data_IF_781724978761
#
_entry.id   IF_781724978761
#
_cell.length_a   1.000
_cell.length_b   1.000
_cell.length_c   1.000
_cell.angle_alpha   90.00
_cell.angle_beta   90.00
_cell.angle_gamma   90.00
#
_symmetry.space_group_name_H-M   'P 1'
#
loop_
_entity.id
_entity.type
_entity.pdbx_description
1 polymer ?
#
# COMPACT_ATOMS: atom_id res chain seq x y z
N UNK A 1 -25.12 -12.29 -7.33
CA UNK A 1 -24.19 -12.45 -6.74
C UNK A 1 -24.52 -11.26 -5.29
N UNK A 2 -24.15 -11.76 -4.33
CA UNK A 2 -24.60 -10.19 -3.11
C UNK A 2 -23.04 -9.37 -3.23
N UNK A 3 -23.24 -8.60 -3.74
CA UNK A 3 -22.01 -7.43 -3.70
C UNK A 3 -21.06 -7.28 -1.84
N UNK A 4 -19.68 -8.22 -2.11
CA UNK A 4 -19.62 -8.07 -0.81
C UNK A 4 -19.54 -6.49 -0.29
N UNK A 5 -19.92 -6.71 1.18
CA UNK A 5 -20.27 -5.33 1.43
C UNK A 5 -18.79 -4.38 2.02
N UNK A 6 -17.68 -5.22 1.81
CA UNK A 6 -16.18 -4.91 1.56
C UNK A 6 -15.87 -3.87 0.41
N UNK A 7 -16.28 -4.35 -0.90
CA UNK A 7 -15.97 -3.77 -2.42
C UNK A 7 -16.81 -2.45 -2.17
N UNK A 8 -18.43 -2.49 -1.18
CA UNK A 8 -19.54 -1.20 -1.03
C UNK A 8 -18.59 -0.41 0.04
N UNK A 9 -17.63 -0.63 0.57
CA UNK A 9 -17.05 0.30 1.62
C UNK A 9 -15.87 1.15 0.82
N UNK A 10 -15.35 0.98 -0.27
CA UNK A 10 -14.58 1.07 -0.87
C UNK A 10 -15.55 2.42 -1.97
N UNK A 11 -16.61 2.28 -2.45
CA UNK A 11 -17.33 2.84 -2.97
C UNK A 11 -18.64 3.35 -2.42
N UNK A 12 -18.26 3.57 -0.57
CA UNK A 12 -19.52 4.17 0.15
C UNK A 12 -18.76 5.18 1.18
N UNK A 13 -17.60 5.27 1.13
CA UNK A 13 -16.55 6.56 1.63
C UNK A 13 -16.84 7.54 0.88
N UNK A 14 -17.62 8.37 1.70
CA UNK A 14 -17.84 10.21 0.70
C UNK A 14 -17.00 11.00 -0.02
N UNK A 15 -16.19 9.87 -1.08
CA UNK A 15 -15.18 10.19 -1.82
C UNK A 15 -15.98 9.17 -2.98
N UNK A 16 -16.90 9.59 -4.13
CA UNK A 16 -17.44 8.84 -4.97
C UNK A 16 -16.86 9.20 -6.40
N UNK A 17 -15.51 8.35 -6.27
CA UNK A 17 -15.20 8.08 -8.07
C UNK A 17 -13.93 7.55 -8.12
N UNK A 18 -13.43 6.81 -7.24
CA UNK A 18 -11.81 6.56 -7.41
C UNK A 18 -11.74 5.14 -7.81
N UNK A 19 -10.85 4.56 -8.64
CA UNK A 19 -10.49 3.33 -8.82
C UNK A 19 -9.66 2.69 -7.88
N UNK A 20 -9.80 1.04 -8.00
CA UNK A 20 -9.20 0.51 -7.11
C UNK A 20 -8.12 0.44 -6.47
N UNK A 21 -6.95 0.38 -7.80
CA UNK A 21 -5.65 0.98 -7.65
C UNK A 21 -5.40 2.20 -6.88
N UNK A 22 -6.10 3.27 -7.41
CA UNK A 22 -6.08 4.85 -6.46
C UNK A 22 -6.45 4.47 -5.45
N UNK A 23 -7.72 3.69 -4.98
CA UNK A 23 -7.73 3.23 -3.53
C UNK A 23 -6.51 2.87 -2.43
N UNK A 24 -5.65 1.57 -3.44
CA UNK A 24 -4.81 0.95 -2.72
C UNK A 24 -3.65 1.81 -2.19
N UNK A 25 -3.24 3.09 -3.70
CA UNK A 25 -1.91 4.02 -3.46
C UNK A 25 -2.81 4.35 -2.12
N UNK A 26 -3.32 5.48 -2.12
CA UNK A 26 -3.52 6.39 -0.75
C UNK A 26 -3.71 5.54 0.50
N UNK A 27 -3.85 3.90 0.60
CA UNK A 27 -3.64 3.32 1.64
C UNK A 27 -1.86 2.87 1.98
N UNK A 28 -1.39 2.64 0.73
CA UNK A 28 -0.43 2.21 0.67
C UNK A 28 0.49 3.21 1.61
N UNK A 29 0.49 4.70 0.89
CA UNK A 29 1.34 5.43 1.84
C UNK A 29 1.14 5.56 3.00
N UNK A 30 -0.21 4.95 3.86
CA UNK A 30 0.06 5.14 5.67
C UNK A 30 0.65 4.00 5.76
N UNK A 31 0.71 2.63 5.04
CA UNK A 31 1.21 1.84 5.58
C UNK A 31 3.10 1.68 5.28
N UNK A 32 3.54 2.09 4.22
CA UNK A 32 5.07 2.64 4.22
C UNK A 32 5.29 3.10 5.47
N UNK A 33 4.74 4.24 5.65
CA UNK A 33 4.98 5.09 7.08
C UNK A 33 5.08 3.99 8.12
N UNK A 34 4.00 3.19 8.31
CA UNK A 34 4.07 2.30 9.59
C UNK A 34 5.11 0.83 9.56
N UNK A 35 5.16 0.62 8.73
CA UNK A 35 6.56 -0.62 8.19
C UNK A 35 7.77 0.16 8.62
N UNK A 36 8.12 1.57 7.98
CA UNK A 36 9.59 2.12 8.16
C UNK A 36 9.40 2.67 9.63
N UNK A 37 8.91 3.20 10.24
CA UNK A 37 8.94 3.50 11.83
C UNK A 37 8.84 2.08 12.60
N UNK A 38 8.48 1.10 12.13
CA UNK A 38 8.50 -0.41 13.02
C UNK A 38 9.91 -0.62 13.41
N UNK A 39 10.87 -0.34 12.60
CA UNK A 39 12.27 -1.02 13.26
C UNK A 39 12.88 0.39 14.15
N UNK A 40 12.56 1.15 13.96
CA UNK A 40 13.35 2.76 14.63
C UNK A 40 12.28 2.26 16.19
N UNK A 41 11.04 1.74 16.03
CA UNK A 41 10.23 1.91 17.40
C UNK A 41 10.57 0.64 17.91
N UNK A 42 10.84 -0.66 17.46
CA UNK A 42 11.72 -1.65 18.11
C UNK A 42 12.92 -1.49 18.79
N UNK A 43 13.70 -0.57 18.23
CA UNK A 43 14.62 0.14 18.60
C UNK A 43 14.20 0.51 20.29
N UNK A 44 13.46 1.44 20.12
CA UNK A 44 13.48 2.93 20.74
C UNK A 44 12.86 1.90 22.37
N UNK A 45 11.74 0.82 21.87
CA UNK A 45 11.43 -0.09 22.90
C UNK A 45 12.23 -0.92 23.27
N UNK A 46 13.07 -1.41 22.87
CA UNK A 46 14.33 -2.50 23.17
C UNK A 46 15.15 -1.55 24.33
N UNK A 47 15.12 -0.09 23.99
CA UNK A 47 16.20 0.89 24.88
C UNK A 47 15.53 0.89 26.76
N UNK A 48 13.97 0.87 26.54
CA UNK A 48 13.45 0.61 27.54
C UNK A 48 13.66 -0.57 28.67
N UNK A 49 13.08 -1.72 27.72
CA UNK A 49 13.25 -2.81 27.82
C UNK A 49 13.44 -4.13 26.72
N UNK A 50 14.90 -4.57 27.07
CA UNK A 50 15.48 -5.40 25.83
C UNK A 50 14.75 -6.88 25.26
N UNK A 51 13.99 -7.10 26.40
CA UNK A 51 13.16 -8.40 26.32
C UNK A 51 11.75 -7.79 25.77
N UNK A 52 11.12 -6.83 25.32
CA UNK A 52 9.95 -6.48 25.03
C UNK A 52 9.84 -6.67 23.29
N UNK A 53 8.56 -7.11 23.27
CA UNK A 53 8.95 -7.22 21.30
C UNK A 53 7.85 -6.45 20.89
N UNK A 54 7.76 -5.60 20.08
CA UNK A 54 6.99 -5.09 19.22
C UNK A 54 7.07 -5.53 17.41
N UNK A 55 5.61 -5.32 17.63
CA UNK A 55 5.21 -6.11 16.40
C UNK A 55 3.78 -5.40 15.09
N UNK A 56 3.90 -5.18 14.35
CA UNK A 56 2.88 -4.55 13.77
C UNK A 56 1.50 -5.27 13.83
N UNK A 57 0.17 -4.80 14.32
CA UNK A 57 -1.07 -5.53 15.02
C UNK A 57 -1.95 -5.09 13.74
N UNK A 58 -3.23 -5.78 13.90
CA UNK A 58 -4.22 -5.39 13.54
C UNK A 58 -4.34 -6.32 11.69
N UNK A 59 -5.79 -6.02 11.58
CA UNK A 59 -5.94 -7.07 10.56
C UNK A 59 -5.53 -6.27 8.85
N UNK A 60 -4.82 -4.90 8.96
CA UNK A 60 -4.32 -4.47 7.75
C UNK A 60 -2.55 -4.72 8.25
N UNK A 61 -2.21 -5.64 9.25
CA UNK A 61 -0.48 -6.30 9.45
C UNK A 61 0.27 -6.42 8.25
N UNK A 62 -0.82 -6.49 7.13
CA UNK A 62 -0.10 -6.77 5.72
C UNK A 62 -1.03 -6.08 4.29
N UNK A 63 -1.45 -5.18 4.62
CA UNK A 63 -1.84 -4.42 3.19
C UNK A 63 -2.81 -4.85 2.49
N UNK A 64 -4.09 -5.62 3.02
CA UNK A 64 -4.42 -6.19 2.38
C UNK A 64 -5.42 -5.49 0.97
N UNK A 65 -4.98 -6.05 0.39
CA UNK A 65 -5.29 -4.91 -1.21
C UNK A 65 -5.63 -5.89 -2.18
N UNK A 66 -5.96 -7.30 -2.46
CA UNK A 66 -6.13 -8.34 -3.71
C UNK A 66 -7.46 -8.70 -3.54
N UNK A 67 -7.60 -9.80 -2.75
CA UNK A 67 -8.75 -10.45 -2.83
C UNK A 67 -9.94 -10.11 -1.66
N UNK A 68 -9.99 -10.08 -0.75
CA UNK A 68 -11.01 -9.79 0.77
C UNK A 68 -10.69 -9.43 1.64
N UNK A 69 -9.47 -8.05 1.78
CA UNK A 69 -8.79 -7.13 2.15
C UNK A 69 -9.92 -6.19 2.87
N UNK A 70 -9.66 -6.05 4.07
CA UNK A 70 -10.84 -5.01 4.61
C UNK A 70 -10.47 -3.73 5.73
N UNK A 71 -10.70 -2.95 5.84
CA UNK A 71 -9.94 -1.71 7.17
C UNK A 71 -10.49 -2.43 8.57
N UNK A 72 -9.52 -2.73 9.58
CA UNK A 72 -9.94 -3.15 10.89
C UNK A 72 -9.53 -1.78 11.52
N UNK A 73 -10.09 -1.71 12.92
CA UNK A 73 -10.71 -0.74 13.95
C UNK A 73 -9.37 -1.08 15.03
N UNK A 74 -8.34 -2.27 14.70
CA UNK A 74 -7.45 -2.65 15.56
C UNK A 74 -6.61 -1.33 15.51
N UNK A 75 -5.38 -1.54 16.73
CA UNK A 75 -4.31 -0.50 16.30
C UNK A 75 -3.34 -1.44 15.42
N UNK A 76 -2.00 -0.10 15.29
CA UNK A 76 -1.62 0.10 14.16
C UNK A 76 0.16 -1.39 14.68
N UNK A 77 0.24 -0.96 16.03
CA UNK A 77 1.22 -1.78 16.67
C UNK A 77 0.59 -2.66 18.19
N UNK A 78 1.47 -4.13 18.18
CA UNK A 78 1.22 -4.28 19.77
C UNK A 78 2.33 -4.53 20.33
N UNK A 79 2.97 -4.19 21.88
CA UNK A 79 4.08 -4.31 22.50
C UNK A 79 3.33 -5.78 23.06
N UNK A 80 4.69 -6.56 23.25
CA UNK A 80 4.71 -7.52 24.77
C UNK A 80 5.44 -7.39 25.10
N UNK A 81 5.40 -7.23 26.74
CA UNK A 81 6.20 -6.89 27.53
C UNK A 81 6.48 -8.37 27.82
N UNK A 82 8.09 -9.10 28.95
CA UNK A 82 8.06 -10.67 28.80
C UNK A 82 7.32 -11.24 29.64
N UNK A 83 6.45 -10.12 30.80
CA UNK A 83 5.56 -10.90 31.63
C UNK A 83 3.83 -11.20 31.65
N UNK A 84 4.22 -10.89 30.01
CA UNK A 84 2.57 -10.84 29.34
C UNK A 84 1.90 -9.75 29.29
N UNK A 85 2.32 -8.84 29.24
CA UNK A 85 1.99 -7.69 29.45
C UNK A 85 1.58 -7.07 28.05
N UNK A 86 0.28 -6.56 27.50
CA UNK A 86 0.06 -6.12 26.28
C UNK A 86 -0.16 -5.12 26.49
N UNK A 87 0.36 -3.51 25.42
CA UNK A 87 0.04 -2.64 25.57
C UNK A 87 -0.22 -2.41 23.60
N UNK A 88 -1.16 -1.64 23.42
CA UNK A 88 -1.03 -1.14 22.30
C UNK A 88 -0.64 0.16 21.52
N UNK A 89 -0.19 0.49 20.25
CA UNK A 89 0.51 2.39 20.22
C UNK A 89 -0.36 2.05 19.02
N UNK A 90 -0.98 3.36 18.64
CA UNK A 90 -1.58 3.64 17.47
C UNK A 90 -0.54 4.77 16.97
N UNK A 91 -0.18 4.42 15.01
CA UNK A 91 0.74 5.34 15.00
C UNK A 91 -0.24 6.75 13.90
N UNK A 92 0.58 7.85 14.01
CA UNK A 92 -0.01 9.07 13.19
C UNK A 92 1.06 9.66 13.54
N UNK A 93 1.12 10.65 12.12
CA UNK A 93 2.14 11.56 11.69
C UNK A 93 1.93 12.82 11.42
N UNK A 94 2.52 13.74 11.07
CA UNK A 94 2.61 14.99 9.95
C UNK A 94 3.72 14.90 9.13
N UNK A 95 2.94 15.19 8.28
CA UNK A 95 4.02 16.01 7.00
C UNK A 95 4.70 16.87 6.78
N UNK A 96 4.19 17.51 7.54
CA UNK A 96 4.66 19.54 7.71
C UNK A 96 4.16 19.60 9.44
N UNK A 97 4.80 20.51 9.88
CA UNK A 97 4.61 21.69 10.67
C UNK A 97 2.76 22.18 10.78
N UNK A 98 2.56 21.57 12.15
CA UNK A 98 1.10 22.18 11.68
C UNK A 98 0.92 22.97 13.31
N UNK A 99 -0.13 24.37 13.12
CA UNK A 99 -0.76 25.04 13.95
C UNK A 99 -1.16 24.33 15.28
N UNK A 100 -1.88 23.36 14.64
CA UNK A 100 -2.76 22.38 15.86
C UNK A 100 -2.22 21.13 15.19
N UNK A 101 -2.36 19.79 16.07
CA UNK A 101 -3.17 18.86 15.56
C UNK A 101 -4.14 17.92 15.81
N UNK A 102 -4.93 17.11 14.88
CA UNK A 102 -6.14 16.41 15.13
C UNK A 102 -6.05 15.35 15.70
N UNK A 103 -7.04 14.52 16.85
CA UNK A 103 -6.72 13.67 16.65
C UNK A 103 -8.54 12.65 16.85
N UNK A 104 -8.65 11.89 16.07
CA UNK A 104 -10.24 11.27 15.98
C UNK A 104 -10.45 10.68 16.85
N UNK A 105 -11.99 11.80 17.75
CA UNK A 105 -12.87 11.30 18.90
C UNK A 105 -12.65 9.54 19.13
N UNK A 106 -12.94 8.71 18.39
CA UNK A 106 -13.57 7.57 17.75
C UNK A 106 -12.33 6.62 18.34
N UNK A 107 -10.73 7.10 18.56
CA UNK A 107 -9.66 6.76 18.13
C UNK A 107 -9.59 6.92 20.04
N UNK A 108 -9.22 8.04 20.58
CA UNK A 108 -8.85 8.74 21.46
C UNK A 108 -10.41 8.47 23.04
N UNK A 109 -11.56 8.45 22.75
CA UNK A 109 -12.47 8.21 23.81
C UNK A 109 -13.62 7.43 22.65
N UNK A 110 -13.66 6.14 22.74
CA UNK A 110 -14.33 5.72 21.62
C UNK A 110 -15.96 5.57 23.20
N UNK A 111 -16.54 5.63 22.19
CA UNK A 111 -18.12 4.86 23.36
C UNK A 111 -18.58 3.96 24.13
N UNK A 112 -17.86 3.89 25.16
CA UNK A 112 -18.17 2.79 26.24
C UNK A 112 -19.76 2.32 26.03
N UNK A 113 -19.92 1.35 25.39
CA UNK A 113 -21.35 0.57 25.03
C UNK A 113 -22.29 0.32 26.58
N UNK A 114 -21.58 0.20 28.13
CA UNK A 114 -21.66 -0.19 29.03
C UNK A 114 -22.45 1.21 29.93
N UNK A 115 -21.42 1.93 29.51
CA UNK A 115 -21.82 3.37 30.56
C UNK A 115 -22.14 4.38 29.34
N UNK A 116 -22.67 4.20 28.07
CA UNK A 116 -22.99 5.39 27.27
C UNK A 116 -22.28 6.72 27.56
N UNK A 117 -20.85 6.40 27.60
CA UNK A 117 -20.10 7.77 27.92
C UNK A 117 -18.94 7.46 26.80
N UNK A 118 -18.22 8.14 26.88
CA UNK A 118 -16.81 8.80 25.46
C UNK A 118 -15.66 8.52 27.51
N UNK A 119 -15.09 7.24 27.33
CA UNK A 119 -13.73 7.27 27.70
C UNK A 119 -12.81 6.68 27.39
N UNK A 120 -11.44 7.38 27.51
CA UNK A 120 -10.07 7.30 27.43
C UNK A 120 -10.04 6.27 26.86
N UNK A 121 -9.29 5.42 26.14
CA UNK A 121 -8.52 3.86 26.04
C UNK A 121 -7.49 4.15 27.17
N UNK A 122 -6.98 3.11 27.65
CA UNK A 122 -6.53 2.80 29.00
C UNK A 122 -4.94 1.72 28.35
N UNK A 123 -5.07 1.07 27.78
CA UNK A 123 -4.51 0.45 27.08
C UNK A 123 -3.53 0.48 25.59
N UNK A 124 -4.00 1.45 25.06
CA UNK A 124 -3.49 2.07 23.72
C UNK A 124 -2.98 3.41 23.97
N UNK A 125 -1.40 4.03 23.77
CA UNK A 125 -0.88 5.32 23.55
C UNK A 125 -1.16 5.05 22.12
N UNK A 126 -0.88 7.17 21.58
CA UNK A 126 -0.67 7.32 20.50
C UNK A 126 1.19 7.74 20.19
N UNK A 127 1.59 6.88 19.34
CA UNK A 127 2.60 7.07 18.78
C UNK A 127 2.56 8.56 17.59
N UNK A 128 2.91 9.52 18.05
CA UNK A 128 2.94 10.96 17.51
C UNK A 128 4.23 11.27 16.74
N UNK A 129 4.83 11.43 15.37
CA UNK A 129 5.99 12.13 14.64
C UNK A 129 5.47 12.84 14.13
N UNK A 130 6.72 14.41 13.97
CA UNK A 130 6.37 15.23 13.30
C UNK A 130 7.57 14.44 12.43
N UNK A 131 7.55 14.17 11.11
CA UNK A 131 8.34 14.07 10.20
C UNK A 131 9.01 14.89 9.62
N UNK A 132 9.24 16.13 9.53
CA UNK A 132 9.70 17.66 9.21
C UNK A 132 10.92 17.50 10.21
N UNK A 133 10.76 17.84 11.20
CA UNK A 133 11.72 17.84 12.92
C UNK A 133 12.13 16.44 13.19
N UNK A 134 11.69 15.17 12.92
CA UNK A 134 12.30 14.33 13.19
C UNK A 134 12.05 13.81 14.46
N UNK A 135 10.90 14.62 15.26
CA UNK A 135 10.33 14.52 16.48
C UNK A 135 9.22 13.69 16.82
N UNK A 136 8.88 13.00 17.98
CA UNK A 136 8.34 11.97 18.69
C UNK A 136 7.80 12.29 19.70
N UNK A 137 6.44 11.53 20.18
CA UNK A 137 5.86 11.84 21.68
C UNK A 137 5.14 10.56 21.71
N UNK A 138 5.19 10.11 22.86
CA UNK A 138 4.13 8.94 23.17
C UNK A 138 2.94 9.69 24.15
N UNK A 139 1.64 9.49 23.38
CA UNK A 139 0.37 10.41 24.12
C UNK A 139 -0.61 9.98 24.61
N UNK A 140 -1.03 9.48 25.52
CA UNK A 140 -1.92 9.09 26.30
C UNK A 140 -3.46 9.77 25.68
N UNK A 141 -4.15 8.64 25.83
CA UNK A 141 -5.37 9.21 25.48
C UNK A 141 -6.27 10.08 26.12
N UNK A 142 -5.93 10.02 27.92
CA UNK A 142 -6.31 10.77 28.55
C UNK A 142 -5.88 12.01 28.66
N UNK A 143 -4.29 12.31 28.16
CA UNK A 143 -3.52 13.47 28.14
C UNK A 143 -4.21 14.00 27.11
N UNK A 144 -4.31 13.70 25.33
CA UNK A 144 -4.85 14.12 24.75
C UNK A 144 -6.51 15.08 24.92
N UNK A 145 -7.04 13.90 25.42
CA UNK A 145 -8.67 14.56 25.93
C UNK A 145 -8.39 15.94 27.01
N UNK A 146 -7.45 15.85 27.97
CA UNK A 146 -7.25 17.00 28.41
C UNK A 146 -7.19 18.44 28.49
N UNK A 147 -6.13 18.08 27.18
CA UNK A 147 -5.31 19.69 26.65
C UNK A 147 -5.36 19.88 25.14
N UNK A 148 -6.98 19.59 24.84
CA UNK A 148 -7.56 19.45 23.87
C UNK A 148 -8.86 20.12 23.79
N UNK A 149 -9.08 21.14 22.62
CA UNK A 149 -10.31 21.66 22.20
C UNK A 149 -11.33 20.52 21.49
N UNK A 150 -12.25 19.60 21.91
CA UNK A 150 -13.45 19.64 20.38
C UNK A 150 -13.92 20.42 19.24
N UNK A 151 -13.40 19.81 18.17
CA UNK A 151 -13.83 20.43 16.89
C UNK A 151 -14.67 19.48 15.58
N UNK A 152 -14.74 19.64 14.72
CA UNK A 152 -14.51 18.73 13.09
C UNK A 152 -12.71 19.35 12.67
N UNK A 153 -12.64 18.06 11.95
CA UNK A 153 -12.04 18.29 10.86
C UNK A 153 -12.16 18.28 10.02
N UNK A 154 -11.93 18.74 8.85
CA UNK A 154 -12.48 19.37 7.40
C UNK A 154 -11.64 18.19 6.61
N UNK A 155 -10.54 17.93 6.79
CA UNK A 155 -9.97 17.06 6.32
C UNK A 155 -10.17 15.99 6.15
N UNK A 156 -10.81 14.95 7.41
CA UNK A 156 -11.14 13.83 7.85
C UNK A 156 -13.04 14.14 7.52
N UNK A 157 -13.99 14.61 6.17
CA UNK A 157 -15.47 14.65 5.71
C UNK A 157 -16.19 15.10 7.75
N UNK A 158 -15.32 16.04 7.78
CA UNK A 158 -16.16 16.87 8.87
C UNK A 158 -16.19 15.93 10.35
N UNK A 159 -15.56 15.02 10.23
CA UNK A 159 -15.34 13.97 11.72
C UNK A 159 -14.89 14.78 12.86
N UNK A 160 -15.20 14.64 14.13
CA UNK A 160 -15.60 14.93 15.40
C UNK A 160 -13.75 14.62 15.87
N UNK A 161 -13.21 15.69 16.17
CA UNK A 161 -11.69 15.61 16.70
C UNK A 161 -11.29 16.42 18.02
N UNK A 162 -10.28 15.39 18.31
CA UNK A 162 -9.72 16.28 19.60
C UNK A 162 -8.34 16.97 18.83
N UNK A 163 -8.09 18.39 19.02
CA UNK A 163 -7.99 19.25 18.33
C UNK A 163 -6.86 20.11 19.58
N UNK A 164 -5.36 19.66 19.53
CA UNK A 164 -4.27 20.31 20.40
C UNK A 164 -3.35 20.80 19.76
N UNK A 165 -3.12 21.97 20.59
CA UNK A 165 -2.10 23.32 19.74
C UNK A 165 -0.64 22.74 19.84
N UNK A 166 -0.01 23.54 18.47
CA UNK A 166 1.06 23.07 18.61
C UNK A 166 2.27 23.65 19.93
N UNK A 167 2.18 24.32 20.46
CA UNK A 167 2.71 24.31 21.82
C UNK A 167 2.63 23.44 22.54
N UNK A 168 1.41 22.75 22.83
CA UNK A 168 1.51 21.93 24.16
C UNK A 168 2.08 20.72 23.72
N UNK A 169 1.92 20.10 22.42
CA UNK A 169 2.37 19.19 22.14
C UNK A 169 4.30 19.37 21.60
N UNK A 170 4.38 20.27 21.31
CA UNK A 170 6.13 20.57 21.04
C UNK A 170 6.66 20.41 22.37
N UNK A 171 5.95 21.00 23.70
CA UNK A 171 6.35 20.39 25.33
C UNK A 171 6.56 19.02 25.48
N UNK A 172 6.48 17.95 24.61
CA UNK A 172 5.96 16.32 25.05
C UNK A 172 7.28 16.21 23.60
N UNK A 173 7.27 16.71 23.16
CA UNK A 173 8.38 15.87 21.53
C UNK A 173 9.25 15.56 22.32
N UNK A 174 10.25 15.04 21.72
CA UNK A 174 11.73 14.34 21.58
C UNK A 174 12.32 14.13 19.95
N UNK A 175 13.37 14.50 19.91
CA UNK A 175 14.13 14.35 18.68
C UNK A 175 14.89 13.17 19.13
N UNK A 176 15.38 12.54 17.74
CA UNK A 176 15.98 11.47 17.62
C UNK A 176 16.67 11.03 16.58
N UNK A 177 17.67 11.15 16.29
CA UNK A 177 18.60 10.75 14.97
C UNK A 177 18.00 9.87 13.91
N UNK A 178 18.04 8.44 14.76
CA UNK A 178 17.58 7.59 14.32
C UNK A 178 16.32 7.75 13.58
N UNK A 179 15.50 8.25 13.83
CA UNK A 179 14.03 8.19 13.33
C UNK A 179 14.03 9.51 12.02
N UNK A 180 15.04 9.85 12.01
CA UNK A 180 15.34 10.62 10.68
C UNK A 180 15.79 9.76 9.53
N UNK A 181 16.22 8.89 9.51
CA UNK A 181 16.40 7.96 8.61
C UNK A 181 15.02 7.15 7.92
N UNK A 182 14.32 6.99 9.28
CA UNK A 182 13.32 6.32 8.56
C UNK A 182 12.25 7.51 8.45
N UNK A 183 12.17 8.68 8.64
CA UNK A 183 11.43 9.29 8.17
C UNK A 183 11.90 9.69 6.83
N UNK A 184 13.04 9.65 6.36
CA UNK A 184 13.29 10.01 4.70
C UNK A 184 13.27 8.62 3.87
N UNK A 185 13.32 7.69 4.69
CA UNK A 185 12.76 6.63 3.79
C UNK A 185 11.31 6.46 3.42
N UNK A 186 10.81 6.60 4.16
CA UNK A 186 9.09 7.04 4.20
C UNK A 186 8.91 8.51 3.05
N UNK A 187 9.60 9.46 2.97
CA UNK A 187 9.70 9.73 1.80
C UNK A 187 10.48 9.61 0.85
N UNK A 188 11.23 9.10 0.49
CA UNK A 188 11.79 8.33 -0.52
C UNK A 188 10.47 7.65 -1.29
N UNK A 189 9.87 6.24 -0.66
CA UNK A 189 9.34 5.38 -0.78
C UNK A 189 7.64 5.87 -1.19
N UNK A 190 7.23 6.66 -0.30
CA UNK A 190 6.00 7.46 -1.14
C UNK A 190 6.52 8.54 -2.40
N UNK A 191 7.62 9.05 -2.30
CA UNK A 191 7.68 9.23 -3.88
C UNK A 191 8.22 8.31 -5.18
N UNK A 192 8.50 7.37 -4.66
CA UNK A 192 8.53 5.89 -5.77
C UNK A 192 7.12 5.57 -5.79
N UNK A 193 6.32 5.56 -5.22
CA UNK A 193 4.93 5.10 -5.19
C UNK A 193 4.24 6.11 -5.78
N UNK A 194 4.39 7.43 -5.82
CA UNK A 194 3.47 8.33 -6.47
C UNK A 194 4.08 8.18 -8.32
N UNK A 195 5.09 7.97 -8.13
CA UNK A 195 6.13 8.14 -9.83
C UNK A 195 5.61 7.33 -10.16
N UNK A 196 5.40 5.79 -9.65
CA UNK A 196 4.68 4.41 -10.27
C UNK A 196 2.87 4.59 -10.84
N UNK A 197 2.72 4.99 -9.69
CA UNK A 197 1.23 5.20 -10.12
C UNK A 197 0.48 6.28 -11.33
N UNK A 198 1.52 7.26 -11.59
CA UNK A 198 1.56 8.50 -13.05
C UNK A 198 1.33 7.22 -14.18
N UNK A 199 2.17 6.00 -13.92
CA UNK A 199 1.74 5.07 -15.28
C UNK A 199 0.07 4.74 -15.53
N UNK A 200 -0.57 4.54 -14.77
CA UNK A 200 -1.92 4.69 -15.16
C UNK A 200 -2.92 5.38 -15.69
N UNK A 201 -2.22 6.64 -15.14
CA UNK A 201 -3.04 7.87 -15.49
C UNK A 201 -2.55 8.04 -17.17
N UNK A 202 -1.20 7.33 -17.76
CA UNK A 202 -0.57 7.98 -19.38
C UNK A 202 -1.66 6.45 -19.35
N UNK A 203 -1.54 5.64 -19.07
CA UNK A 203 -2.29 4.12 -19.90
C UNK A 203 -3.91 5.07 -20.55
N UNK A 204 -4.82 5.30 -19.27
CA UNK A 204 -5.88 5.93 -19.27
C UNK A 204 -5.84 6.86 -20.73
N UNK A 205 -5.04 7.75 -20.44
CA UNK A 205 -5.00 9.17 -21.71
C UNK A 205 -5.00 8.26 -22.56
N UNK A 206 -4.04 7.40 -23.09
CA UNK A 206 -3.52 6.55 -24.11
C UNK A 206 -4.93 5.66 -24.94
N UNK A 207 -5.34 5.19 -23.75
CA UNK A 207 -6.51 4.36 -23.79
C UNK A 207 -8.29 5.04 -24.06
N UNK A 208 -8.15 6.03 -24.03
CA UNK A 208 -9.54 7.05 -23.65
C UNK A 208 -10.38 6.63 -24.73
N UNK A 209 -10.11 7.24 -26.19
CA UNK A 209 -10.53 7.11 -27.08
C UNK A 209 -11.50 5.52 -27.08
N UNK A 210 -10.39 4.51 -26.72
CA UNK A 210 -11.09 2.73 -26.95
C UNK A 210 -12.10 2.82 -25.74
N UNK A 211 -12.20 3.57 -24.42
CA UNK A 211 -12.79 3.35 -23.42
C UNK A 211 -13.93 3.93 -24.32
N UNK A 212 -14.08 5.10 -24.52
CA UNK A 212 -15.25 5.73 -25.22
C UNK A 212 -15.96 4.87 -25.79
N UNK A 213 -15.49 4.29 -27.15
CA UNK A 213 -15.65 3.84 -27.97
C UNK A 213 -16.76 2.68 -27.85
N UNK A 214 -16.18 1.76 -26.50
CA UNK A 214 -16.80 0.89 -26.07
C UNK A 214 -17.95 1.35 -25.26
N UNK A 215 -18.15 2.41 -24.30
CA UNK A 215 -19.23 2.47 -23.19
C UNK A 215 -20.46 2.94 -24.46
N UNK A 216 -20.18 3.73 -25.49
CA UNK A 216 -20.71 4.33 -26.42
C UNK A 216 -21.65 3.13 -27.58
N UNK A 217 -20.66 1.75 -27.67
CA UNK A 217 -21.49 1.08 -28.06
C UNK A 217 -21.82 -0.19 -27.46
N UNK A 218 -22.06 -0.31 -25.95
CA UNK A 218 -22.60 -1.34 -25.39
C UNK A 218 -22.52 -2.45 -25.79
N UNK A 219 -20.81 -2.80 -26.38
CA UNK A 219 -20.46 -4.01 -27.25
C UNK A 219 -19.81 -4.85 -26.24
N UNK A 220 -20.36 -5.89 -25.89
CA UNK A 220 -20.08 -7.10 -25.02
C UNK A 220 -19.41 -7.51 -25.88
N UNK A 221 -17.81 -7.40 -24.98
CA UNK A 221 -16.31 -7.61 -25.73
C UNK A 221 -16.37 -9.50 -25.41
N UNK A 222 -16.81 -9.73 -26.50
CA UNK A 222 -16.52 -10.89 -27.08
C UNK A 222 -15.19 -11.22 -27.44
N UNK A 223 -14.40 -10.31 -27.35
CA UNK A 223 -12.92 -10.20 -28.01
C UNK A 223 -12.03 -11.28 -27.40
N UNK A 224 -11.93 -12.62 -28.00
CA UNK A 224 -10.97 -13.53 -27.49
C UNK A 224 -9.57 -12.55 -27.73
N UNK A 225 -8.55 -12.10 -26.78
CA UNK A 225 -7.32 -11.62 -26.79
C UNK A 225 -6.40 -12.51 -27.46
N UNK A 226 -5.41 -11.90 -28.91
CA UNK A 226 -4.19 -12.78 -29.71
C UNK A 226 -3.52 -13.04 -29.14
N UNK A 227 -2.56 -11.66 -28.39
CA UNK A 227 -1.56 -11.20 -28.03
C UNK A 227 -1.82 -10.28 -26.45
N UNK A 228 -0.19 -9.98 -25.64
CA UNK A 228 -0.38 -9.21 -24.28
C UNK A 228 -0.99 -8.10 -24.60
N UNK A 229 -0.38 -7.40 -25.51
CA UNK A 229 -1.46 -5.99 -26.09
C UNK A 229 -3.15 -5.90 -26.51
N UNK A 230 -3.16 -7.12 -27.19
CA UNK A 230 -4.93 -7.21 -26.97
C UNK A 230 -5.37 -7.45 -25.35
N UNK A 231 -4.92 -8.88 -24.48
CA UNK A 231 -5.12 -8.94 -23.49
C UNK A 231 -5.23 -8.07 -22.43
N UNK A 232 -4.19 -7.22 -22.33
CA UNK A 232 -4.01 -6.27 -21.34
C UNK A 232 -4.85 -5.01 -21.57
N UNK A 233 -5.39 -4.61 -23.25
CA UNK A 233 -6.56 -3.52 -23.28
C UNK A 233 -8.16 -4.19 -22.92
N UNK A 234 -8.30 -5.37 -23.46
CA UNK A 234 -9.44 -6.23 -22.31
C UNK A 234 -9.45 -6.00 -20.93
N UNK A 235 -8.36 -6.31 -20.78
CA UNK A 235 -8.10 -6.49 -19.11
C UNK A 235 -8.70 -4.85 -18.53
N UNK A 236 -8.36 -3.95 -19.16
CA UNK A 236 -8.18 -2.64 -18.76
C UNK A 236 -9.49 -2.06 -19.17
N UNK A 237 -10.10 -1.87 -20.24
CA UNK A 237 -11.65 -2.15 -20.46
C UNK A 237 -12.19 -2.84 -19.52
N UNK A 238 -12.25 -3.56 -19.28
CA UNK A 238 -13.45 -4.46 -18.59
C UNK A 238 -13.07 -3.92 -17.26
N UNK A 239 -11.83 -3.91 -16.82
CA UNK A 239 -11.20 -3.16 -15.49
C UNK A 239 -12.62 -1.60 -14.76
N UNK A 240 -12.15 -0.87 -15.83
CA UNK A 240 -12.76 0.45 -15.78
C UNK A 240 -14.15 0.35 -15.86
N UNK A 241 -14.74 -1.05 -16.82
CA UNK A 241 -16.49 -0.92 -16.58
C UNK A 241 -17.05 -2.03 -15.45
N UNK A 242 -16.18 -2.17 -14.69
CA UNK A 242 -16.38 -2.86 -13.64
C UNK A 242 -16.97 -4.21 -13.83
N UNK A 243 -16.11 -4.97 -14.89
CA UNK A 243 -17.10 -6.05 -15.67
C UNK A 243 -16.00 -7.16 -15.56
N UNK A 244 -16.64 -8.36 -15.45
CA UNK A 244 -15.27 -9.86 -15.59
C UNK A 244 -15.50 -10.16 -16.48
N UNK A 245 -14.35 -10.92 -17.05
CA UNK A 245 -14.41 -11.76 -18.13
C UNK A 245 -15.38 -13.14 -17.31
N UNK A 246 -15.86 -13.70 -18.47
CA UNK A 246 -16.29 -15.58 -18.56
C UNK A 246 -15.07 -16.18 -18.46
N UNK A 247 -15.26 -17.36 -17.31
CA UNK A 247 -14.37 -18.39 -16.82
C UNK A 247 -12.76 -17.37 -16.67
N UNK A 248 -12.24 -16.75 -15.57
CA UNK A 248 -11.53 -16.29 -15.38
C UNK A 248 -10.29 -16.95 -15.20
N UNK A 249 -10.21 -18.19 -14.67
CA UNK A 249 -8.94 -19.19 -14.36
C UNK A 249 -8.86 -19.39 -15.77
N UNK A 250 -9.40 -20.01 -17.19
CA UNK A 250 -8.94 -19.88 -18.52
C UNK A 250 -7.72 -19.02 -18.58
N UNK A 251 -8.86 -17.02 -18.13
CA UNK A 251 -8.08 -15.97 -18.96
C UNK A 251 -6.24 -15.91 -17.66
N UNK A 252 -6.67 -16.31 -16.43
CA UNK A 252 -5.38 -16.65 -15.99
C UNK A 252 -4.34 -17.46 -16.80
N UNK A 253 -4.99 -18.86 -16.98
CA UNK A 253 -4.00 -19.80 -17.68
C UNK A 253 -3.22 -18.89 -18.51
N UNK A 254 -3.94 -18.69 -19.82
CA UNK A 254 -3.58 -17.73 -20.57
C UNK A 254 -2.83 -16.48 -20.86
N UNK A 255 -2.88 -15.54 -19.83
CA UNK A 255 -2.37 -14.55 -19.35
C UNK A 255 -0.90 -15.35 -19.12
N UNK A 256 -0.66 -16.46 -18.07
CA UNK A 256 0.96 -16.65 -17.24
C UNK A 256 1.42 -17.28 -18.68
N UNK A 257 0.88 -18.19 -19.80
CA UNK A 257 1.90 -18.59 -20.92
C UNK A 257 2.21 -17.54 -21.72
N UNK A 258 1.79 -15.88 -21.15
CA UNK A 258 3.09 -15.39 -21.82
C UNK A 258 4.62 -15.00 -21.81
N UNK A 259 4.93 -15.47 -20.34
CA UNK A 259 5.71 -15.83 -19.37
C UNK A 259 6.83 -16.81 -19.76
N UNK A 260 6.45 -17.45 -21.10
CA UNK A 260 7.00 -18.76 -21.59
C UNK A 260 8.37 -17.95 -22.63
N UNK A 261 7.68 -16.46 -22.89
CA UNK A 261 8.87 -15.36 -24.36
C UNK A 261 9.50 -14.19 -23.41
N UNK A 262 10.51 -14.20 -23.79
CA UNK A 262 11.09 -13.31 -23.65
C UNK A 262 10.43 -11.68 -23.19
N UNK A 263 10.48 -11.23 -22.31
CA UNK A 263 9.68 -9.98 -22.31
C UNK A 263 10.55 -8.66 -21.67
N UNK A 264 10.34 -7.93 -22.29
CA UNK A 264 10.65 -6.26 -21.64
C UNK A 264 9.87 -5.96 -20.15
N UNK A 265 10.27 -4.78 -20.16
CA UNK A 265 9.61 -4.14 -18.95
C UNK A 265 7.93 -3.27 -19.40
N UNK A 266 7.56 -3.14 -20.28
CA UNK A 266 6.23 -2.64 -20.80
C UNK A 266 5.52 -3.78 -20.90
N UNK A 267 6.43 -5.18 -21.38
CA UNK A 267 5.45 -6.29 -21.46
C UNK A 267 5.03 -6.80 -20.16
N UNK A 268 6.16 -6.61 -19.24
CA UNK A 268 5.71 -7.09 -18.06
C UNK A 268 4.57 -6.20 -17.18
N UNK A 269 4.83 -5.06 -17.35
CA UNK A 269 3.69 -4.10 -16.82
C UNK A 269 1.86 -4.56 -17.74
N UNK A 270 2.44 -4.69 -18.67
CA UNK A 270 1.11 -5.05 -19.24
C UNK A 270 0.31 -6.70 -18.57
N UNK A 271 1.51 -7.78 -18.37
CA UNK A 271 1.09 -9.18 -17.90
C UNK A 271 0.72 -8.60 -16.06
N UNK A 272 1.35 -8.16 -15.54
CA UNK A 272 1.11 -7.41 -14.13
C UNK A 272 -0.12 -6.76 -13.94
N UNK A 273 -0.19 -5.78 -14.53
CA UNK A 273 -1.82 -5.07 -14.39
C UNK A 273 -2.62 -5.96 -14.90
N UNK A 274 -2.48 -7.26 -15.99
CA UNK A 274 -4.03 -7.98 -16.56
C UNK A 274 -3.66 -9.16 -15.19
N UNK A 275 -2.63 -9.15 -14.96
CA UNK A 275 -2.70 -10.15 -13.28
C UNK A 275 -3.33 -9.79 -11.94
N UNK A 276 -3.03 -8.58 -11.90
CA UNK A 276 -4.01 -7.82 -10.96
C UNK A 276 -5.13 -7.56 -11.13
N UNK A 277 -5.91 -7.62 -12.37
CA UNK A 277 -7.07 -7.45 -12.96
C UNK A 277 -7.62 -9.01 -12.82
N UNK A 278 -7.27 -9.93 -12.62
CA UNK A 278 -7.77 -11.32 -12.88
C UNK A 278 -7.88 -11.64 -11.49
N UNK A 279 -6.66 -11.66 -10.60
CA UNK A 279 -6.69 -12.22 -10.04
C UNK A 279 -7.37 -12.08 -8.16
N UNK A 280 -8.02 -11.27 -8.19
CA UNK A 280 -9.13 -10.82 -7.03
C UNK A 280 -10.13 -11.68 -7.53
N UNK A 281 -10.57 -11.93 -8.85
CA UNK A 281 -11.81 -12.50 -9.08
C UNK A 281 -11.65 -14.37 -9.53
N UNK A 282 -11.12 -14.70 -8.76
CA UNK A 282 -10.73 -16.58 -9.07
C UNK A 282 -10.15 -16.83 -7.82
N UNK A 283 -10.68 -17.89 -7.38
CA UNK A 283 -10.18 -19.04 -5.85
C UNK A 283 -9.45 -19.80 -7.01
N UNK A 284 -7.93 -19.85 -7.02
CA UNK A 284 -7.58 -20.51 -7.04
C UNK A 284 -7.34 -21.84 -6.68
N UNK A 285 -7.59 -23.24 -7.31
CA UNK A 285 -7.22 -24.58 -7.47
C UNK A 285 -5.74 -24.88 -6.99
N UNK A 286 -5.64 -25.79 -6.63
CA UNK A 286 -3.91 -26.09 -6.34
C UNK A 286 -2.97 -26.28 -7.56
N UNK A 287 -3.68 -26.71 -8.34
CA UNK A 287 -2.51 -26.61 -9.54
C UNK A 287 -2.52 -25.44 -10.11
N UNK A 288 -3.07 -24.18 -9.99
CA UNK A 288 -3.66 -22.88 -10.53
C UNK A 288 -2.23 -22.52 -9.81
N UNK A 289 -3.05 -22.77 -8.21
CA UNK A 289 -1.79 -21.93 -7.42
C UNK A 289 -0.18 -22.07 -7.33
N UNK A 290 0.29 -23.62 -7.87
CA UNK A 290 1.20 -23.52 -8.44
C UNK A 290 1.96 -22.75 -8.99
N UNK A 291 1.33 -23.13 -10.57
CA UNK A 291 1.58 -22.51 -11.42
C UNK A 291 1.70 -20.76 -11.15
N UNK A 292 0.83 -20.34 -10.66
CA UNK A 292 0.75 -18.45 -10.09
C UNK A 292 2.09 -18.58 -9.44
N UNK A 293 2.78 -19.10 -8.49
CA UNK A 293 3.89 -19.47 -7.42
C UNK A 293 4.66 -19.22 -8.35
N UNK A 294 5.01 -20.35 -8.85
CA UNK A 294 6.42 -20.45 -9.78
C UNK A 294 6.28 -19.43 -11.10
N UNK A 295 5.36 -18.75 -11.55
CA UNK A 295 5.34 -17.60 -12.04
C UNK A 295 5.89 -16.13 -11.85
N UNK A 296 5.15 -15.91 -10.46
CA UNK A 296 5.62 -15.17 -9.53
C UNK A 296 7.32 -14.94 -9.62
N UNK A 297 7.79 -16.09 -9.15
CA UNK A 297 9.28 -16.26 -8.21
C UNK A 297 9.86 -15.89 -10.44
N UNK A 298 9.24 -16.30 -11.16
CA UNK A 298 9.95 -15.83 -12.29
C UNK A 298 10.30 -14.47 -13.14
N UNK A 299 8.82 -14.13 -12.49
CA UNK A 299 8.77 -12.69 -12.82
C UNK A 299 9.69 -11.87 -11.50
N UNK A 300 9.77 -12.38 -10.57
CA UNK A 300 10.94 -11.65 -9.71
C UNK A 300 12.18 -11.61 -10.23
N UNK A 301 12.91 -12.64 -10.57
CA UNK A 301 13.73 -12.68 -10.72
C UNK A 301 14.19 -12.12 -12.56
N UNK A 302 13.06 -12.49 -13.07
CA UNK A 302 13.38 -10.68 -14.03
C UNK A 302 13.21 -9.54 -13.57
N UNK A 303 12.47 -9.05 -12.83
CA UNK A 303 12.75 -7.78 -12.25
C UNK A 303 14.43 -7.76 -11.52
N UNK A 304 14.84 -8.58 -11.23
CA UNK A 304 16.17 -8.24 -10.25
C UNK A 304 17.05 -8.36 -11.33
N UNK A 305 16.88 -9.03 -12.95
CA UNK A 305 17.52 -9.09 -13.69
C UNK A 305 17.85 -7.55 -15.10
N UNK A 306 16.75 -6.69 -14.84
CA UNK A 306 16.13 -5.93 -15.26
C UNK A 306 16.99 -4.35 -14.78
N UNK A 307 17.75 -4.62 -12.94
CA UNK A 307 18.09 -3.52 -12.27
C UNK A 307 19.30 -3.29 -13.07
N UNK A 308 19.41 -2.28 -12.90
CA UNK A 308 21.03 -1.07 -13.10
C UNK A 308 21.54 -0.69 -11.60
N UNK A 309 21.77 -1.18 -10.73
CA UNK A 309 22.13 -1.37 -9.03
C UNK A 309 23.54 -0.15 -9.62
N UNK A 310 23.95 0.17 -10.82
CA UNK A 310 24.92 1.47 -10.18
C UNK A 310 24.08 2.70 -10.85
N UNK A 311 23.26 2.66 -11.39
CA UNK A 311 22.56 3.97 -12.00
C UNK A 311 20.97 4.52 -10.95
N UNK A 312 20.71 2.86 -10.37
CA UNK A 312 19.17 2.98 -9.64
C UNK A 312 18.14 3.19 -10.74
N UNK A 313 18.25 2.60 -11.87
CA UNK A 313 17.19 2.76 -12.88
C UNK A 313 16.56 1.55 -13.16
N UNK A 314 15.99 0.57 -13.97
CA UNK A 314 16.05 -0.37 -14.72
C UNK A 314 16.30 -0.51 -15.91
N UNK A 315 16.76 -1.66 -16.75
CA UNK A 315 16.80 -1.23 -18.42
C UNK A 315 16.38 -2.99 -18.90
N UNK A 316 15.89 -2.94 -19.52
CA UNK A 316 15.49 -4.37 -20.40
C UNK A 316 15.61 -4.41 -21.79
N UNK A 317 15.36 -3.19 -22.33
CA UNK A 317 15.43 -2.86 -23.80
C UNK A 317 16.12 -1.59 -24.13
N UNK A 318 16.82 -1.39 -25.03
CA UNK A 318 18.17 -0.38 -25.56
C UNK A 318 17.26 0.53 -26.28
N UNK A 319 15.88 0.17 -26.72
CA UNK A 319 15.16 1.25 -27.34
C UNK A 319 14.27 1.97 -25.99
N UNK A 320 14.07 1.63 -25.80
CA UNK A 320 12.94 1.86 -24.04
C UNK A 320 13.64 3.41 -23.40
N UNK A 321 13.15 4.14 -22.76
CA UNK A 321 13.61 5.08 -22.07
C UNK A 321 13.63 4.83 -20.29
N UNK A 322 15.03 4.56 -19.86
CA UNK A 322 15.51 4.39 -18.88
C UNK A 322 14.54 4.68 -17.46
N UNK A 323 13.87 5.89 -17.80
CA UNK A 323 12.97 6.61 -16.97
C UNK A 323 11.29 5.44 -17.49
N UNK A 324 11.08 5.17 -17.90
CA UNK A 324 9.79 4.42 -18.22
C UNK A 324 9.88 3.10 -17.86
N UNK A 325 11.08 2.85 -18.15
CA UNK A 325 11.45 1.23 -18.12
C UNK A 325 11.08 1.54 -16.22
N UNK A 326 12.09 2.09 -15.80
CA UNK A 326 12.00 2.09 -14.68
C UNK A 326 10.39 2.10 -13.70
N UNK A 327 9.69 3.37 -13.95
CA UNK A 327 8.08 2.96 -13.90
C UNK A 327 7.60 2.06 -13.74
N UNK A 328 7.36 0.94 -15.28
CA UNK A 328 7.09 0.00 -15.68
C UNK A 328 7.40 -1.34 -14.58
N UNK A 329 8.81 -0.99 -13.95
CA UNK A 329 9.23 -2.04 -13.05
C UNK A 329 9.18 -1.63 -11.26
N UNK A 330 8.55 -0.53 -11.61
CA UNK A 330 8.43 -0.18 -9.77
C UNK A 330 6.89 -0.24 -9.71
N UNK A 331 5.92 -0.11 -10.85
CA UNK A 331 4.86 -0.60 -10.97
C UNK A 331 4.37 -2.07 -10.59
N UNK A 332 5.12 -3.10 -11.64
CA UNK A 332 5.65 -4.37 -11.33
C UNK A 332 5.71 -4.54 -9.64
N UNK A 333 6.81 -4.30 -9.39
CA UNK A 333 7.40 -4.72 -8.43
C UNK A 333 6.02 -4.44 -6.61
N UNK A 334 5.59 -3.11 -7.02
CA UNK A 334 4.58 -2.58 -6.02
C UNK A 334 3.05 -3.94 -6.61
N UNK A 335 2.86 -4.32 -7.28
CA UNK A 335 2.08 -5.41 -7.59
C UNK A 335 2.12 -6.88 -6.81
N UNK A 336 3.03 -7.31 -7.22
CA UNK A 336 3.87 -8.73 -7.07
C UNK A 336 3.88 -9.01 -5.55
N UNK A 337 4.38 -7.73 -5.01
CA UNK A 337 4.80 -7.62 -3.18
C UNK A 337 2.99 -7.80 -2.70
N UNK A 338 2.20 -6.96 -3.30
CA UNK A 338 0.84 -7.15 -3.12
C UNK A 338 0.21 -8.99 -2.86
N UNK A 339 0.60 -9.27 -4.09
CA UNK A 339 0.17 -10.32 -4.88
C UNK A 339 0.71 -11.44 -3.96
N UNK A 340 2.22 -11.85 -3.54
CA UNK A 340 2.82 -12.60 -2.59
C UNK A 340 2.33 -12.49 -1.38
N UNK A 341 1.95 -11.27 -0.53
CA UNK A 341 1.54 -11.36 0.81
C UNK A 341 -0.19 -11.72 0.36
N UNK A 342 -1.02 -11.41 -0.32
CA UNK A 342 -2.17 -11.73 -0.46
C UNK A 342 -1.97 -13.74 -0.55
N UNK A 343 -1.32 -14.44 -1.33
CA UNK A 343 -1.11 -15.63 -1.42
C UNK A 343 -0.91 -16.26 0.21
N UNK A 344 0.56 -15.81 0.77
CA UNK A 344 1.09 -16.38 1.98
C UNK A 344 -0.05 -16.44 2.85
N UNK A 345 -1.07 -15.27 2.79
CA UNK A 345 -1.99 -15.05 3.84
C UNK A 345 -3.21 -15.88 4.06
N UNK A 346 -3.65 -15.92 2.30
CA UNK A 346 -5.20 -17.21 2.34
C UNK A 346 -4.61 -18.44 1.53
N UNK A 347 -3.56 -18.60 0.78
CA UNK A 347 -3.58 -19.99 1.35
C UNK A 347 -1.79 -20.27 1.42
N UNK A 348 -1.08 -19.98 2.10
CA UNK A 348 -0.32 -20.32 3.02
C UNK A 348 -0.25 -21.17 4.05
N UNK A 349 -1.45 -21.07 4.73
CA UNK A 349 -1.76 -22.39 6.30
C UNK A 349 -1.65 -23.29 5.56
N UNK A 350 -2.66 -23.56 4.57
CA UNK A 350 -2.84 -24.46 3.75
C UNK A 350 -1.58 -25.40 2.64
N UNK A 351 -0.93 -24.87 2.24
CA UNK A 351 0.19 -24.70 1.59
C UNK A 351 1.35 -24.40 1.57
N UNK A 352 2.06 -24.83 1.87
CA UNK A 352 3.85 -24.87 1.79
C UNK A 352 4.28 -23.82 0.77
N UNK A 353 4.27 -22.62 0.19
CA UNK A 353 3.95 -21.83 -0.65
C UNK A 353 5.80 -21.75 -0.95
N UNK A 354 6.51 -21.57 -1.31
CA UNK A 354 7.48 -21.24 -2.19
C UNK A 354 7.97 -20.03 -2.14
N UNK A 355 7.34 -18.57 -1.39
CA UNK A 355 7.28 -17.78 -1.26
C UNK A 355 7.63 -17.16 -0.12
N UNK A 356 8.83 -16.09 -0.33
CA UNK A 356 8.92 -15.24 1.45
C UNK A 356 8.42 -14.14 1.16
N UNK A 357 8.26 -13.89 2.75
CA UNK A 357 6.65 -12.62 2.93
C UNK A 357 7.53 -11.60 3.07
N UNK A 358 6.82 -10.63 2.30
CA UNK A 358 6.96 -8.89 2.23
C UNK A 358 7.21 -8.09 3.58
N UNK A 359 8.02 -7.98 3.82
CA UNK A 359 8.04 -7.36 5.41
C UNK A 359 8.36 -5.88 5.08
N UNK A 360 8.40 -4.89 4.03
CA UNK A 360 8.37 -3.93 3.45
C UNK A 360 7.96 -3.57 2.69
N UNK A 361 7.24 -2.14 2.24
CA UNK A 361 6.86 -2.22 0.43
C UNK A 361 8.14 -1.44 -0.26
N UNK A 362 8.26 -2.02 -1.29
CA UNK A 362 9.55 -1.91 -1.97
C UNK A 362 10.49 -2.63 -1.65
N UNK A 363 10.57 -3.58 -1.09
CA UNK A 363 11.57 -4.73 -0.62
C UNK A 363 12.68 -5.03 -2.01
N UNK A 364 12.08 -5.30 -3.30
CA UNK A 364 12.11 -5.62 -4.53
C UNK A 364 13.01 -5.02 -5.27
N UNK A 365 13.42 -3.67 -4.20
CA UNK A 365 13.83 -2.71 -5.50
C UNK A 365 15.22 -2.77 -4.32
N UNK A 366 16.31 -3.33 -5.35
CA UNK A 366 17.84 -2.87 -4.92
C UNK A 366 18.37 -2.26 -4.00
N UNK A 367 18.32 -0.57 -4.33
CA UNK A 367 18.35 0.55 -3.71
C UNK A 367 17.50 1.30 -3.95
N UNK A 368 16.72 1.66 -2.97
CA UNK A 368 15.71 2.56 -2.60
C UNK A 368 16.12 4.21 -3.22
N UNK A 369 18.02 4.48 -2.39
CA UNK A 369 18.35 5.98 -2.01
C UNK A 369 18.73 5.88 -3.61
N UNK A 370 19.24 5.23 -3.99
CA UNK A 370 19.81 5.40 -5.83
C UNK A 370 18.77 5.57 -7.10
N UNK A 371 17.58 4.58 -6.47
CA UNK A 371 16.37 4.81 -7.27
C UNK A 371 15.50 5.94 -7.05
N UNK A 372 15.68 6.40 -5.70
CA UNK A 372 14.56 7.98 -5.69
C UNK A 372 15.56 9.08 -6.32
N UNK A 373 17.01 8.92 -6.12
CA UNK A 373 17.49 9.94 -7.02
C UNK A 373 17.47 9.88 -8.66
N UNK A 374 17.98 8.88 -9.07
CA UNK A 374 17.41 9.01 -10.37
C UNK A 374 16.16 9.41 -11.13
N UNK A 375 15.31 8.68 -10.43
CA UNK A 375 13.82 9.58 -10.62
C UNK A 375 13.56 11.47 -10.40
N UNK A 376 14.37 11.71 -9.12
CA UNK A 376 14.35 13.37 -9.27
C UNK A 376 15.39 14.12 -10.12
N UNK A 377 16.41 13.47 -9.88
CA UNK A 377 17.05 13.77 -11.35
C UNK A 377 16.70 13.91 -12.68
N UNK A 378 16.13 12.63 -12.85
CA UNK A 378 15.10 12.83 -14.59
C UNK A 378 14.25 13.72 -14.43
N UNK A 379 13.07 13.41 -13.78
CA UNK A 379 12.23 14.89 -13.72
C UNK A 379 12.55 16.16 -13.87
N UNK A 380 13.88 16.62 -13.26
CA UNK A 380 14.16 17.52 -12.82
C UNK A 380 14.57 18.42 -14.26
N UNK A 381 15.40 17.47 -14.84
CA UNK A 381 15.62 18.11 -16.15
C UNK A 381 14.82 19.25 -17.29
N UNK A 382 15.57 19.75 -17.56
CA UNK A 382 14.73 21.17 -18.26
C UNK A 382 14.83 19.92 -19.79
N UNK A 383 13.64 20.16 -20.19
CA UNK A 383 13.61 19.24 -21.54
C UNK A 383 14.23 20.15 -23.12
#
# INVERSE_FOLDING_TARGET
MNTDAKTTYAQSSDIKSRTYLEYRHDMKVKAIAELEILPWLQNKIKEKDAKSVVEKYGGDKFIWFLRKGGITREPDFVIRDPDGQIKFLEFQYAKQELSAYDFKVSKITPTDRKQKARVPKKDTEILYVIKPTSEFALLTPKWIAKNSTQTQAAAWGNARVYRVGAQEIKKLMKQDEELKLACEMIDKKIAILDFQAQKLDMEKEKLSRLLQTVVDKDKLIKIMPRNLDSFYKVCFILDHINKTPDNSSLWLVYLLSFLEQPLNSHELFMLIYSLDFLYPRIELEKNELASLVKKLRKITELVGGFANARKGSFESDKNLAPIEETRNILFTINIIEDLTQDLLFYYGKDENLDLEPVTRIFQLIPDVDKTFDFIQKTQNRPA
#
